data_IF_780056269516
#
_entry.id   IF_780056269516
#
_cell.length_a   1.000
_cell.length_b   1.000
_cell.length_c   1.000
_cell.angle_alpha   90.00
_cell.angle_beta   90.00
_cell.angle_gamma   90.00
#
_symmetry.space_group_name_H-M   'P 1'
#
loop_
_entity.id
_entity.type
_entity.pdbx_description
1 polymer ?
#
# COMPACT_ATOMS: atom_id res chain seq x y z
N UNK A 1 -2.76 9.73 -8.02
CA UNK A 1 -2.03 8.83 -8.11
C UNK A 1 -0.69 9.23 -8.75
N UNK A 2 -0.25 9.93 -9.39
CA UNK A 2 0.54 10.28 -10.40
C UNK A 2 1.54 10.74 -9.53
N UNK A 3 2.93 10.58 -10.02
CA UNK A 3 4.38 11.57 -9.63
C UNK A 3 4.34 13.07 -9.71
N UNK A 4 4.36 13.74 -8.79
CA UNK A 4 4.09 15.17 -9.22
C UNK A 4 5.03 15.82 -10.22
N UNK A 5 5.48 15.20 -10.95
CA UNK A 5 6.33 15.80 -12.23
C UNK A 5 6.05 14.95 -13.28
N UNK A 6 5.48 14.17 -13.05
CA UNK A 6 4.64 13.59 -14.34
C UNK A 6 3.13 12.89 -14.47
N UNK A 7 2.32 13.23 -15.10
CA UNK A 7 0.45 12.94 -14.84
C UNK A 7 0.43 11.74 -15.60
N UNK A 8 -0.83 11.27 -15.00
CA UNK A 8 -1.16 10.39 -16.40
C UNK A 8 -1.81 11.04 -16.84
N UNK A 9 -1.98 10.29 -18.38
CA UNK A 9 -2.79 11.18 -19.72
C UNK A 9 -4.23 10.93 -19.64
N UNK A 10 -4.67 9.44 -18.81
CA UNK A 10 -6.23 9.16 -18.43
C UNK A 10 -6.60 8.79 -16.56
N UNK A 11 -7.60 9.00 -16.55
CA UNK A 11 -8.08 9.49 -15.17
C UNK A 11 -9.57 9.31 -15.03
N UNK A 12 -10.33 9.32 -14.11
CA UNK A 12 -9.75 9.24 -12.75
C UNK A 12 -8.95 7.63 -12.46
N UNK A 13 -10.07 6.53 -12.89
CA UNK A 13 -9.92 5.29 -13.34
C UNK A 13 -9.22 5.06 -14.13
N UNK A 14 -7.79 4.65 -13.93
CA UNK A 14 -7.52 3.67 -15.70
C UNK A 14 -7.00 2.58 -15.00
N UNK A 15 -7.36 1.80 -16.30
CA UNK A 15 -7.14 0.36 -16.46
C UNK A 15 -5.33 0.18 -16.38
N UNK A 16 -4.72 -0.97 -15.78
CA UNK A 16 -3.88 -1.43 -15.27
C UNK A 16 -2.47 -1.04 -16.22
N UNK A 17 -2.72 -1.48 -17.31
CA UNK A 17 -2.16 -1.05 -18.92
C UNK A 17 -1.51 0.32 -18.64
N UNK A 18 -2.19 1.11 -18.09
CA UNK A 18 -1.73 2.69 -18.53
C UNK A 18 -0.93 2.61 -17.13
N UNK A 19 -1.03 2.76 -15.63
CA UNK A 19 -0.35 2.20 -14.85
C UNK A 19 1.18 2.11 -15.35
N UNK A 20 1.20 0.74 -16.38
CA UNK A 20 2.73 0.03 -16.86
C UNK A 20 3.19 1.09 -17.36
N UNK A 21 2.65 1.47 -18.35
CA UNK A 21 3.37 2.24 -19.49
C UNK A 21 3.92 3.18 -18.83
N UNK A 22 2.84 3.87 -18.25
CA UNK A 22 3.46 5.00 -17.40
C UNK A 22 4.59 5.22 -16.09
N UNK A 23 4.86 4.15 -15.81
CA UNK A 23 6.09 3.36 -15.09
C UNK A 23 7.13 3.31 -16.06
N UNK A 24 7.04 2.68 -17.18
CA UNK A 24 8.14 2.51 -17.93
C UNK A 24 8.41 3.56 -18.68
N UNK A 25 7.39 4.37 -18.58
CA UNK A 25 7.72 6.10 -19.59
C UNK A 25 9.04 7.03 -18.35
N UNK A 26 8.74 6.75 -17.32
CA UNK A 26 9.00 7.49 -16.23
C UNK A 26 10.51 7.16 -16.25
N UNK A 27 10.82 5.96 -16.23
CA UNK A 27 12.64 5.62 -16.08
C UNK A 27 12.59 5.98 -17.54
N UNK A 28 12.29 6.29 -18.67
CA UNK A 28 13.37 6.76 -19.82
C UNK A 28 13.30 8.16 -19.79
N UNK A 29 12.16 9.39 -19.20
CA UNK A 29 12.05 10.05 -18.96
C UNK A 29 12.93 11.04 -18.50
N UNK A 30 13.40 10.21 -17.19
CA UNK A 30 14.44 10.14 -15.96
C UNK A 30 15.79 9.67 -16.36
N UNK A 31 16.01 9.00 -17.29
CA UNK A 31 16.93 8.43 -18.07
C UNK A 31 17.60 7.60 -16.57
N UNK A 32 16.78 6.69 -16.14
CA UNK A 32 17.35 5.74 -14.91
C UNK A 32 17.14 4.44 -15.58
N UNK A 33 17.48 4.28 -16.78
CA UNK A 33 17.51 2.87 -17.38
C UNK A 33 18.55 2.41 -17.13
N UNK A 34 20.11 3.19 -17.33
CA UNK A 34 21.37 2.90 -17.31
C UNK A 34 21.85 2.36 -15.91
N UNK A 35 21.05 2.97 -14.48
CA UNK A 35 21.51 2.13 -13.36
C UNK A 35 20.82 1.53 -13.02
N UNK A 36 19.60 0.65 -13.60
CA UNK A 36 19.25 -0.86 -13.60
C UNK A 36 19.89 -2.04 -13.78
N UNK A 37 20.11 -2.59 -12.70
CA UNK A 37 20.47 -4.51 -12.74
C UNK A 37 19.06 -5.02 -12.36
N UNK A 38 18.74 -5.41 -14.02
CA UNK A 38 17.69 -5.97 -14.10
C UNK A 38 18.33 -7.88 -14.56
N UNK A 39 16.68 -8.69 -14.32
CA UNK A 39 17.10 -9.97 -14.19
C UNK A 39 17.82 -10.88 -12.70
N UNK A 40 18.08 -9.85 -11.96
CA UNK A 40 19.03 -10.06 -10.91
C UNK A 40 17.79 -10.05 -9.33
N UNK A 41 18.71 -11.30 -8.48
CA UNK A 41 18.11 -11.13 -7.27
C UNK A 41 19.17 -10.69 -6.16
N UNK A 42 18.57 -9.58 -5.17
CA UNK A 42 19.15 -9.70 -4.59
C UNK A 42 18.77 -10.99 -3.18
N UNK A 43 20.05 -11.93 -2.71
CA UNK A 43 20.20 -13.11 -1.74
C UNK A 43 20.02 -12.71 -0.67
N UNK A 44 21.41 -12.09 -0.03
CA UNK A 44 21.66 -11.64 0.94
C UNK A 44 22.02 -9.90 0.97
N UNK A 45 21.78 -9.18 2.49
CA UNK A 45 21.62 -7.82 2.99
C UNK A 45 22.76 -8.18 4.54
N UNK A 46 24.04 -7.82 4.48
CA UNK A 46 24.85 -7.46 5.47
C UNK A 46 25.87 -6.46 5.61
N UNK A 47 25.07 -6.12 6.99
CA UNK A 47 25.85 -4.83 7.85
C UNK A 47 27.51 -5.14 7.57
N UNK A 48 28.01 -3.93 7.32
CA UNK A 48 29.56 -3.64 7.23
C UNK A 48 29.85 -2.09 8.65
N UNK A 49 30.46 -3.24 9.72
CA UNK A 49 30.63 -2.00 10.67
C UNK A 49 31.93 -1.14 10.01
N UNK A 50 31.80 0.45 10.27
CA UNK A 50 33.03 0.89 9.61
C UNK A 50 33.53 1.67 10.75
N UNK A 51 34.97 2.07 10.59
CA UNK A 51 35.09 2.77 11.33
C UNK A 51 35.39 4.30 10.78
N UNK A 52 35.12 5.34 11.97
CA UNK A 52 34.70 6.88 11.71
C UNK A 52 34.10 7.19 10.83
N UNK A 53 33.01 6.53 9.85
CA UNK A 53 31.78 6.64 9.02
C UNK A 53 30.90 5.78 9.53
N UNK A 54 29.49 6.17 8.70
CA UNK A 54 28.12 5.09 8.98
C UNK A 54 28.60 3.69 8.13
N UNK A 55 27.88 2.76 8.96
CA UNK A 55 28.15 1.76 8.31
C UNK A 55 27.33 1.26 6.89
N UNK A 56 28.09 0.27 6.14
CA UNK A 56 27.95 0.09 4.74
C UNK A 56 27.11 -1.44 5.26
N UNK A 57 27.31 -1.83 3.80
CA UNK A 57 26.15 -2.82 3.35
C UNK A 57 26.77 -3.92 2.34
N UNK A 58 26.52 -4.84 2.16
CA UNK A 58 27.41 -6.34 1.49
C UNK A 58 25.65 -6.65 1.26
N UNK A 59 25.80 -6.24 -0.56
CA UNK A 59 24.75 -7.31 -1.49
C UNK A 59 25.56 -8.54 -1.75
N UNK A 60 24.92 -9.74 -1.82
CA UNK A 60 25.12 -10.55 -2.61
C UNK A 60 23.49 -10.86 -3.23
N UNK A 61 24.74 -10.84 -4.51
CA UNK A 61 23.31 -10.90 -6.47
C UNK A 61 23.87 -11.81 -6.83
N UNK A 62 22.38 -12.08 -7.06
CA UNK A 62 23.02 -13.61 -8.27
C UNK A 62 21.52 -13.34 -9.30
N UNK A 63 22.21 -13.95 -10.72
CA UNK A 63 21.47 -13.51 -11.90
C UNK A 63 21.38 -14.72 -12.71
N UNK A 64 20.77 -15.98 -13.30
CA UNK A 64 20.98 -16.48 -13.81
C UNK A 64 20.91 -16.09 -15.24
N UNK A 65 22.39 -16.81 -15.76
CA UNK A 65 22.77 -16.93 -17.15
C UNK A 65 21.99 -18.33 -17.76
N UNK A 66 21.16 -17.70 -18.85
CA UNK A 66 20.19 -18.72 -19.53
C UNK A 66 21.08 -19.49 -21.10
N UNK A 67 21.97 -18.87 -21.19
CA UNK A 67 22.91 -19.34 -22.25
C UNK A 67 24.38 -20.43 -21.99
N UNK A 68 24.48 -19.84 -20.14
CA UNK A 68 25.57 -21.18 -19.93
C UNK A 68 24.72 -22.16 -19.06
N UNK A 69 23.71 -21.88 -18.27
CA UNK A 69 22.65 -22.46 -18.01
C UNK A 69 23.34 -22.40 -16.37
N UNK A 70 23.58 -21.17 -15.68
CA UNK A 70 24.20 -21.37 -14.42
C UNK A 70 24.01 -20.31 -13.92
N UNK A 71 23.71 -20.28 -12.62
CA UNK A 71 23.70 -19.12 -11.80
C UNK A 71 25.21 -18.02 -11.85
N UNK A 72 25.12 -16.82 -12.24
CA UNK A 72 26.17 -16.15 -11.52
C UNK A 72 26.00 -14.96 -10.31
N UNK A 73 26.87 -15.72 -9.42
CA UNK A 73 26.88 -14.59 -8.15
C UNK A 73 28.51 -13.92 -8.04
N UNK A 74 27.40 -12.55 -7.27
CA UNK A 74 28.68 -11.43 -7.00
C UNK A 74 28.28 -10.87 -5.83
N UNK A 75 29.33 -10.09 -5.36
CA UNK A 75 29.35 -9.50 -4.27
C UNK A 75 29.33 -7.74 -4.51
N UNK A 76 28.65 -6.65 -3.80
CA UNK A 76 28.92 -5.33 -3.85
C UNK A 76 28.61 -4.76 -2.67
N UNK A 77 29.45 -3.74 -2.36
CA UNK A 77 29.80 -2.84 -0.85
C UNK A 77 29.01 -1.43 -1.37
N UNK A 78 27.96 -1.00 -0.66
CA UNK A 78 27.27 0.22 -0.72
C UNK A 78 27.14 0.83 0.33
N UNK A 79 27.02 2.20 0.60
CA UNK A 79 27.39 2.82 1.40
C UNK A 79 25.94 3.14 2.27
N UNK A 80 24.97 2.86 1.21
CA UNK A 80 23.32 3.05 1.37
C UNK A 80 22.60 2.20 0.89
N UNK A 81 21.42 1.46 1.53
CA UNK A 81 20.30 0.66 0.98
C UNK A 81 19.28 1.08 1.37
N UNK A 82 18.37 1.35 0.10
CA UNK A 82 16.94 1.65 0.42
C UNK A 82 15.83 0.39 0.22
N UNK A 83 15.37 -0.29 0.71
CA UNK A 83 14.16 -1.35 0.55
C UNK A 83 13.07 -1.38 0.11
N UNK A 84 12.99 -1.63 -1.46
CA UNK A 84 11.83 -0.93 -2.43
C UNK A 84 11.24 -2.41 -3.00
N UNK A 85 11.24 -3.42 -2.03
CA UNK A 85 10.84 -5.17 -3.12
C UNK A 85 9.34 -4.72 -2.78
N UNK A 86 8.26 -4.10 -2.32
CA UNK A 86 7.28 -4.42 -1.91
C UNK A 86 6.57 -5.48 -1.00
N UNK A 87 5.23 -5.61 -0.74
CA UNK A 87 4.69 -6.54 0.52
C UNK A 87 3.17 -7.13 0.26
N UNK A 88 3.19 -7.44 -1.65
CA UNK A 88 2.26 -7.83 -2.32
C UNK A 88 2.51 -9.05 -3.33
N UNK A 89 3.49 -9.72 -3.08
CA UNK A 89 4.04 -10.73 -2.91
C UNK A 89 4.63 -12.28 -2.53
N UNK A 90 4.12 -12.79 -1.32
CA UNK A 90 3.61 -13.40 -0.89
C UNK A 90 2.15 -14.09 -0.56
N UNK A 91 2.01 -14.84 -1.18
CA UNK A 91 0.41 -14.81 -0.49
C UNK A 91 0.21 -15.07 0.88
N UNK A 92 -1.33 -14.90 1.39
CA UNK A 92 -1.64 -15.04 2.95
C UNK A 92 -2.73 -15.54 2.43
N UNK A 93 -2.73 -17.33 2.93
CA UNK A 93 -3.58 -18.06 2.87
C UNK A 93 -3.76 -18.41 4.91
N UNK A 94 -4.89 -18.59 5.49
CA UNK A 94 -5.06 -18.69 6.92
C UNK A 94 -5.30 -20.26 7.01
N UNK A 95 -4.89 -21.01 7.82
CA UNK A 95 -5.24 -22.12 7.99
C UNK A 95 -6.24 -22.35 8.43
N UNK A 96 -7.19 -23.71 7.60
CA UNK A 96 -8.59 -24.02 7.89
C UNK A 96 -8.07 -25.48 8.26
N UNK A 97 -9.26 -26.26 8.83
CA UNK A 97 -9.37 -27.53 8.81
C UNK A 97 -10.07 -27.86 7.55
N UNK A 98 -8.79 -29.06 7.49
CA UNK A 98 -8.71 -30.05 6.28
C UNK A 98 -8.69 -29.38 4.77
N UNK A 99 -7.74 -27.92 5.19
CA UNK A 99 -7.88 -27.49 3.96
C UNK A 99 -6.62 -28.30 2.87
N UNK A 100 -5.86 -28.55 3.67
CA UNK A 100 -4.46 -29.39 2.98
C UNK A 100 -5.10 -30.60 2.07
N UNK A 101 -5.79 -31.38 2.91
CA UNK A 101 -6.41 -32.33 2.29
C UNK A 101 -7.28 -32.22 1.34
N UNK A 102 -7.56 -31.01 1.39
CA UNK A 102 -8.95 -30.59 0.30
C UNK A 102 -8.04 -30.15 -0.82
N UNK A 103 -6.72 -29.21 -0.20
CA UNK A 103 -5.67 -28.94 -2.09
C UNK A 103 -5.18 -30.61 -2.58
N UNK A 104 -4.86 -31.38 -1.88
CA UNK A 104 -3.90 -32.70 -2.17
C UNK A 104 -5.59 -33.33 -3.01
N UNK A 105 -6.43 -33.21 -2.51
CA UNK A 105 -7.46 -34.70 -3.29
C UNK A 105 -8.06 -33.68 -4.09
N UNK A 106 -8.37 -32.35 -4.69
CA UNK A 106 -8.55 -31.41 -5.87
C UNK A 106 -7.48 -30.20 -6.11
N UNK A 107 -6.63 -30.71 -6.54
CA UNK A 107 -5.30 -30.29 -7.50
C UNK A 107 -5.99 -29.25 -8.03
N UNK A 108 -5.78 -27.27 -8.15
CA UNK A 108 -5.79 -26.55 -8.37
C UNK A 108 -7.06 -25.74 -8.66
N UNK A 109 -8.05 -26.20 -7.68
CA UNK A 109 -9.27 -25.72 -6.92
C UNK A 109 -9.22 -25.05 -5.75
N UNK A 110 -8.36 -24.75 -5.34
CA UNK A 110 -8.38 -23.64 -4.40
C UNK A 110 -6.83 -22.81 -4.76
N UNK A 111 -6.97 -21.38 -5.07
CA UNK A 111 -6.10 -20.78 -5.58
C UNK A 111 -5.91 -19.22 -4.66
N UNK A 112 -5.09 -18.12 -5.16
CA UNK A 112 -5.27 -16.77 -4.38
C UNK A 112 -5.34 -15.66 -4.97
N UNK A 113 -6.04 -14.69 -4.76
CA UNK A 113 -6.20 -13.72 -5.90
C UNK A 113 -4.90 -13.20 -6.27
N UNK A 114 -3.44 -13.87 -6.14
CA UNK A 114 -2.49 -13.49 -6.84
C UNK A 114 -2.25 -13.67 -8.23
N UNK A 115 -3.07 -15.26 -8.60
CA UNK A 115 -2.77 -15.73 -9.57
C UNK A 115 -4.47 -15.19 -10.53
N UNK A 116 -5.37 -14.79 -9.88
CA UNK A 116 -6.60 -14.31 -10.85
C UNK A 116 -6.18 -13.21 -12.08
N UNK A 117 -6.68 -13.91 -13.25
CA UNK A 117 -6.10 -12.85 -14.19
C UNK A 117 -7.35 -12.47 -14.88
N UNK A 118 -8.52 -13.13 -14.45
CA UNK A 118 -10.03 -12.89 -15.54
C UNK A 118 -11.05 -13.83 -15.16
N UNK A 119 -12.35 -13.41 -15.75
CA UNK A 119 -13.29 -14.04 -15.30
C UNK A 119 -13.90 -15.21 -16.18
N UNK A 120 -13.31 -15.38 -17.22
CA UNK A 120 -13.54 -16.40 -17.85
C UNK A 120 -13.11 -17.85 -17.87
N UNK A 121 -12.17 -18.05 -16.99
CA UNK A 121 -11.94 -19.45 -16.77
C UNK A 121 -12.48 -20.01 -15.60
N UNK A 122 -13.94 -19.51 -15.23
CA UNK A 122 -14.57 -19.20 -13.76
C UNK A 122 -16.17 -19.12 -14.84
N UNK A 123 -15.96 -19.29 -15.91
CA UNK A 123 -17.68 -19.42 -16.81
C UNK A 123 -17.90 -20.56 -15.86
N UNK A 124 -19.42 -20.23 -15.74
CA UNK A 124 -20.40 -21.34 -15.29
C UNK A 124 -20.42 -22.03 -14.38
N UNK A 125 -18.92 -21.62 -13.49
CA UNK A 125 -18.67 -22.25 -12.46
C UNK A 125 -18.98 -22.09 -11.47
N UNK A 126 -19.10 -22.66 -10.08
CA UNK A 126 -19.27 -22.10 -8.14
C UNK A 126 -18.02 -22.22 -8.22
N UNK A 127 -18.30 -20.47 -7.74
CA UNK A 127 -16.97 -20.16 -7.20
C UNK A 127 -17.09 -19.81 -5.86
N UNK A 128 -16.20 -20.40 -4.42
CA UNK A 128 -16.48 -19.34 -3.45
C UNK A 128 -15.29 -17.75 -3.28
N UNK A 129 -15.60 -16.86 -3.23
CA UNK A 129 -14.51 -16.24 -2.63
C UNK A 129 -13.91 -15.56 -1.49
N UNK A 130 -13.03 -15.79 -0.71
CA UNK A 130 -13.00 -15.62 1.16
C UNK A 130 -11.83 -14.25 0.76
N UNK A 131 -12.57 -13.38 1.94
CA UNK A 131 -12.30 -11.87 2.50
C UNK A 131 -13.09 -10.78 1.40
N UNK A 132 -13.15 -9.83 2.12
CA UNK A 132 -14.03 -8.66 1.21
C UNK A 132 -13.14 -7.09 1.83
N UNK A 133 -11.68 -7.12 1.33
CA UNK A 133 -11.11 -6.23 1.53
C UNK A 133 -10.91 -5.74 -0.23
N UNK A 134 -10.51 -4.65 -1.12
CA UNK A 134 -10.39 -4.26 -1.99
C UNK A 134 -10.55 -5.70 -3.00
N UNK A 135 -9.38 -6.47 -3.02
CA UNK A 135 -9.59 -7.97 -4.13
C UNK A 135 -10.45 -8.27 -3.70
N UNK A 136 -10.97 -9.09 -2.61
CA UNK A 136 -12.55 -9.44 -2.27
C UNK A 136 -13.29 -8.77 -3.11
N UNK A 137 -13.67 -7.83 -3.34
CA UNK A 137 -15.01 -7.39 -3.88
C UNK A 137 -14.46 -7.32 -5.20
N UNK A 138 -13.71 -6.38 -5.89
CA UNK A 138 -13.39 -6.85 -7.07
C UNK A 138 -13.44 -7.96 -8.10
N UNK A 139 -12.51 -8.73 -7.39
CA UNK A 139 -13.28 -10.27 -8.03
C UNK A 139 -14.44 -10.60 -7.59
N UNK A 140 -14.72 -10.62 -6.71
CA UNK A 140 -16.01 -11.07 -6.64
C UNK A 140 -17.29 -10.52 -7.98
N UNK A 141 -17.58 -9.25 -7.77
CA UNK A 141 -17.85 -8.22 -8.50
C UNK A 141 -17.84 -8.60 -9.91
N UNK A 142 -16.28 -8.98 -10.44
CA UNK A 142 -15.92 -9.11 -12.24
C UNK A 142 -16.45 -10.89 -12.41
N UNK A 143 -16.53 -11.48 -11.28
CA UNK A 143 -16.89 -12.95 -11.39
C UNK A 143 -18.67 -13.02 -11.47
N UNK A 144 -19.56 -12.15 -10.85
CA UNK A 144 -21.37 -12.02 -11.51
C UNK A 144 -21.32 -11.73 -12.87
N UNK A 145 -22.36 -12.94 -13.61
CA UNK A 145 -22.37 -12.58 -14.72
C UNK A 145 -21.41 -13.74 -15.47
N UNK A 146 -20.52 -13.69 -15.05
CA UNK A 146 -19.80 -14.76 -15.94
C UNK A 146 -19.64 -16.04 -14.96
N UNK A 147 -19.58 -16.50 -14.02
CA UNK A 147 -19.51 -17.22 -12.96
C UNK A 147 -20.88 -17.91 -12.91
N UNK A 148 -21.13 -19.12 -11.91
CA UNK A 148 -22.95 -19.76 -11.74
C UNK A 148 -23.01 -18.90 -11.10
N UNK A 149 -23.95 -18.09 -10.72
CA UNK A 149 -24.58 -17.36 -9.68
C UNK A 149 -25.47 -18.40 -8.70
N UNK A 150 -25.42 -17.75 -7.07
CA UNK A 150 -24.65 -16.23 -6.77
C UNK A 150 -23.11 -17.01 -6.41
N UNK A 151 -22.35 -15.55 -6.55
CA UNK A 151 -21.05 -15.97 -5.79
C UNK A 151 -20.63 -15.96 -4.95
N UNK A 152 -19.95 -16.81 -4.36
CA UNK A 152 -20.23 -16.92 -2.55
C UNK A 152 -19.37 -16.01 -2.28
N UNK A 153 -19.64 -14.80 -1.48
CA UNK A 153 -17.95 -14.44 -0.81
C UNK A 153 -18.15 -14.29 0.29
N UNK A 154 -17.47 -15.09 1.30
CA UNK A 154 -17.16 -15.19 2.53
C UNK A 154 -16.21 -14.39 2.74
N UNK A 155 -16.78 -13.36 4.40
CA UNK A 155 -16.34 -12.71 4.87
C UNK A 155 -16.57 -12.67 6.90
N UNK A 156 -15.42 -11.92 7.63
CA UNK A 156 -15.42 -12.13 8.96
C UNK A 156 -16.29 -10.98 9.25
N UNK A 157 -16.45 -9.63 8.65
CA UNK A 157 -16.89 -8.53 9.19
C UNK A 157 -17.32 -7.91 8.33
N UNK A 158 -18.12 -6.43 8.78
CA UNK A 158 -18.82 -5.58 7.51
C UNK A 158 -17.44 -4.71 7.34
N UNK A 159 -17.10 -5.03 5.77
CA UNK A 159 -16.34 -4.10 5.48
C UNK A 159 -16.49 -2.89 5.03
N UNK A 160 -15.68 -1.81 5.19
CA UNK A 160 -16.08 -0.39 4.30
C UNK A 160 -16.27 0.10 2.78
N UNK A 161 -16.64 -1.16 2.37
CA UNK A 161 -17.02 -1.22 0.93
C UNK A 161 -19.03 -2.01 0.98
N UNK A 162 -18.93 -2.62 1.83
CA UNK A 162 -20.14 -3.42 2.16
C UNK A 162 -21.26 -2.89 2.47
N UNK A 163 -22.50 -2.88 1.45
CA UNK A 163 -23.58 -2.07 2.09
C UNK A 163 -24.17 -2.95 3.46
N UNK A 164 -25.87 -2.75 3.41
CA UNK A 164 -26.30 -3.87 4.72
C UNK A 164 -26.93 -5.16 3.71
N UNK A 165 -27.10 -5.18 2.80
CA UNK A 165 -27.42 -6.17 1.86
C UNK A 165 -26.03 -6.61 0.70
N UNK A 166 -26.17 -8.24 0.70
CA UNK A 166 -25.33 -8.46 -0.85
C UNK A 166 -25.50 -7.48 -2.26
N UNK A 167 -24.93 -7.32 -2.96
CA UNK A 167 -25.42 -6.82 -4.47
C UNK A 167 -25.65 -8.32 -5.28
N UNK A 168 -26.72 -7.72 -5.97
CA UNK A 168 -27.15 -8.64 -7.44
C UNK A 168 -26.32 -9.64 -7.94
N UNK A 169 -26.75 -10.86 -7.71
CA UNK A 169 -25.74 -11.86 -8.06
C UNK A 169 -24.54 -12.58 -7.29
N UNK A 170 -24.27 -11.71 -5.73
CA UNK A 170 -23.63 -12.37 -5.03
C UNK A 170 -24.76 -12.57 -3.68
N UNK A 171 -23.89 -13.53 -3.01
CA UNK A 171 -24.26 -14.06 -1.91
C UNK A 171 -23.09 -14.01 -0.60
N UNK A 172 -23.34 -13.34 0.83
CA UNK A 172 -22.49 -13.50 2.15
C UNK A 172 -22.74 -14.67 2.78
N UNK A 173 -21.52 -15.02 2.82
CA UNK A 173 -21.21 -16.03 3.97
C UNK A 173 -20.38 -15.71 4.75
N UNK A 174 -20.47 -16.63 6.31
CA UNK A 174 -19.72 -16.54 7.40
C UNK A 174 -18.30 -16.62 7.10
N UNK A 175 -17.13 -17.04 8.03
CA UNK A 175 -15.53 -17.82 7.74
C UNK A 175 -16.19 -19.39 7.55
N UNK A 176 -15.25 -19.75 6.69
CA UNK A 176 -15.42 -21.24 6.51
C UNK A 176 -14.65 -22.07 7.49
N UNK A 177 -15.15 -22.75 8.35
CA UNK A 177 -15.21 -23.66 9.00
C UNK A 177 -14.01 -24.77 8.79
N UNK A 178 -14.71 -25.54 7.95
CA UNK A 178 -13.81 -26.44 7.63
C UNK A 178 -13.54 -27.43 6.11
N UNK A 179 -13.11 -27.65 5.17
CA UNK A 179 -13.02 -27.87 4.09
C UNK A 179 -12.90 -29.80 4.62
N UNK A 180 -13.81 -30.32 3.74
CA UNK A 180 -14.28 -31.91 3.97
C UNK A 180 -13.70 -32.24 2.70
N UNK A 181 -13.34 -33.57 3.09
CA UNK A 181 -12.39 -34.75 1.89
C UNK A 181 -13.48 -34.92 0.83
N UNK A 182 -15.03 -34.94 0.87
CA UNK A 182 -16.03 -35.16 0.01
C UNK A 182 -16.03 -34.01 -1.25
N UNK A 183 -15.80 -32.91 -0.68
CA UNK A 183 -15.63 -31.91 -1.34
C UNK A 183 -16.60 -30.84 -0.87
N UNK A 184 -17.45 -31.10 0.28
CA UNK A 184 -18.05 -30.16 1.31
C UNK A 184 -17.27 -28.97 1.75
N UNK A 185 -17.93 -27.84 1.81
CA UNK A 185 -16.99 -26.63 2.78
C UNK A 185 -18.55 -26.26 3.39
N UNK A 186 -17.53 -26.12 4.86
CA UNK A 186 -18.74 -26.21 5.59
C UNK A 186 -18.35 -24.74 6.94
N UNK A 187 -19.05 -23.72 7.17
CA UNK A 187 -19.14 -22.41 7.58
C UNK A 187 -19.44 -22.38 8.75
N UNK A 188 -19.05 -21.06 9.66
CA UNK A 188 -19.33 -21.08 11.10
C UNK A 188 -20.85 -20.79 11.55
N UNK A 189 -21.69 -20.83 9.98
CA UNK A 189 -23.35 -20.82 10.47
C UNK A 189 -23.59 -22.67 10.52
N UNK A 190 -23.03 -23.44 10.54
CA UNK A 190 -23.32 -24.58 10.21
C UNK A 190 -23.70 -25.08 8.78
N UNK A 191 -24.23 -23.91 8.35
CA UNK A 191 -24.15 -23.89 6.32
C UNK A 191 -22.76 -24.48 5.79
N UNK A 192 -23.14 -24.84 4.38
CA UNK A 192 -22.38 -25.72 3.48
C UNK A 192 -22.61 -25.36 1.98
N UNK A 193 -21.63 -25.77 1.37
CA UNK A 193 -21.74 -25.50 0.17
C UNK A 193 -20.92 -27.01 -0.15
N UNK A 194 -22.02 -27.75 -1.25
CA UNK A 194 -21.04 -28.79 -2.25
C UNK A 194 -20.75 -28.58 -3.78
N UNK A 195 -20.54 -29.39 -4.20
CA UNK A 195 -19.75 -28.87 -5.49
C UNK A 195 -18.89 -27.92 -5.65
N UNK A 196 -18.37 -27.71 -5.08
CA UNK A 196 -17.58 -25.96 -5.62
C UNK A 196 -16.60 -26.40 -6.05
N UNK A 197 -16.09 -25.45 -7.71
CA UNK A 197 -15.23 -25.65 -8.77
C UNK A 197 -14.19 -25.09 -7.94
N UNK A 198 -14.20 -23.62 -7.52
CA UNK A 198 -12.93 -23.21 -7.41
C UNK A 198 -13.54 -22.02 -5.98
N UNK A 199 -12.13 -22.37 -4.98
CA UNK A 199 -12.02 -21.46 -4.10
C UNK A 199 -10.77 -20.50 -4.01
N UNK A 200 -11.31 -19.20 -3.98
CA UNK A 200 -10.55 -17.91 -4.49
C UNK A 200 -10.09 -17.36 -3.27
N UNK A 201 -8.70 -17.34 -2.65
CA UNK A 201 -8.36 -16.42 -1.19
C UNK A 201 -7.94 -15.27 -1.87
N UNK A 202 -8.77 -14.16 -1.62
CA UNK A 202 -8.85 -12.78 -1.70
C UNK A 202 -7.89 -12.40 0.09
N UNK A 203 -7.35 -12.85 0.70
CA UNK A 203 -7.09 -12.74 2.07
C UNK A 203 -5.31 -11.58 2.19
N UNK A 204 -4.79 -11.25 1.30
CA UNK A 204 -3.98 -10.71 0.91
C UNK A 204 -2.98 -11.15 1.05
N UNK A 205 -1.51 -10.65 1.81
CA UNK A 205 0.08 -11.02 1.62
C UNK A 205 0.69 -10.71 3.12
N UNK A 206 1.67 -11.69 2.88
CA UNK A 206 2.78 -11.09 4.08
C UNK A 206 4.25 -10.42 3.48
N UNK A 207 4.31 -9.15 4.24
CA UNK A 207 5.52 -8.99 4.10
C UNK A 207 6.62 -10.25 4.15
N UNK A 208 7.91 -9.85 3.25
CA UNK A 208 8.69 -10.74 2.63
C UNK A 208 10.40 -10.04 2.84
N UNK A 209 10.85 -10.76 3.60
CA UNK A 209 12.44 -9.95 3.27
C UNK A 209 13.11 -11.16 3.28
N UNK A 210 13.23 -11.68 1.98
CA UNK A 210 14.39 -13.57 2.57
C UNK A 210 16.02 -13.29 2.48
N UNK A 211 15.72 -12.16 1.69
CA UNK A 211 17.29 -11.50 1.77
C UNK A 211 18.20 -10.68 3.29
N UNK A 212 17.42 -10.61 4.43
CA UNK A 212 17.89 -10.10 5.27
C UNK A 212 18.53 -10.56 6.18
N UNK A 213 19.92 -10.69 6.69
CA UNK A 213 20.44 -11.56 7.28
C UNK A 213 20.25 -11.17 8.87
N UNK A 214 19.35 -11.54 9.58
CA UNK A 214 19.20 -11.31 10.64
C UNK A 214 19.85 -11.77 11.80
N UNK A 215 21.20 -12.52 11.68
CA UNK A 215 22.23 -12.76 12.35
C UNK A 215 23.84 -11.76 12.43
N UNK A 216 23.94 -11.60 11.11
CA UNK A 216 24.50 -9.90 11.36
C UNK A 216 24.10 -8.45 11.50
N UNK A 217 22.76 -8.70 11.30
CA UNK A 217 22.36 -6.94 11.27
C UNK A 217 22.09 -7.10 12.82
N UNK A 218 22.40 -6.72 13.55
CA UNK A 218 22.00 -6.09 15.04
C UNK A 218 21.21 -7.60 15.64
N UNK A 219 21.27 -8.43 15.32
CA UNK A 219 20.81 -10.06 15.67
C UNK A 219 19.38 -9.79 15.47
N UNK A 220 18.97 -9.08 14.75
CA UNK A 220 17.30 -9.58 14.82
C UNK A 220 16.69 -9.39 13.37
N UNK A 221 15.13 -9.77 13.33
CA UNK A 221 14.56 -9.38 12.39
C UNK A 221 14.59 -8.33 11.48
N UNK A 222 14.21 -8.19 10.41
CA UNK A 222 13.36 -6.87 9.83
C UNK A 222 12.03 -6.35 10.42
N UNK A 223 11.27 -7.62 10.11
CA UNK A 223 9.72 -7.59 10.00
C UNK A 223 9.47 -8.30 11.49
N UNK A 224 8.39 -8.31 12.63
CA UNK A 224 8.09 -8.46 13.32
C UNK A 224 6.35 -9.47 13.02
N UNK A 225 6.49 -10.31 12.43
CA UNK A 225 5.18 -11.37 12.09
C UNK A 225 3.95 -11.44 12.96
N UNK A 226 4.38 -11.28 14.02
CA UNK A 226 3.44 -11.14 15.47
C UNK A 226 2.54 -10.11 15.88
N UNK A 227 3.88 -8.85 15.91
CA UNK A 227 2.89 -7.36 15.77
C UNK A 227 2.44 -6.84 14.49
N UNK A 228 2.89 -7.88 13.35
CA UNK A 228 2.91 -6.92 11.80
C UNK A 228 3.20 -5.89 12.03
N UNK A 229 4.58 -5.92 11.78
CA UNK A 229 5.55 -4.32 11.53
C UNK A 229 6.75 -4.83 11.44
N UNK A 230 7.38 -3.69 10.71
CA UNK A 230 8.96 -3.42 10.45
C UNK A 230 9.56 -3.37 12.36
N UNK A 231 10.54 -3.79 12.59
CA UNK A 231 11.73 -2.96 13.84
C UNK A 231 12.72 -2.40 13.99
N UNK A 232 12.43 -1.43 15.17
CA UNK A 232 12.32 -0.54 14.80
C UNK A 232 12.54 0.52 13.91
N UNK A 233 11.45 0.72 13.36
CA UNK A 233 10.71 1.64 12.39
C UNK A 233 10.18 3.03 12.80
N UNK A 234 10.85 4.42 12.41
CA UNK A 234 10.57 5.61 12.56
C UNK A 234 9.70 6.20 11.32
N UNK A 235 8.78 6.59 11.79
CA UNK A 235 8.00 7.38 10.17
C UNK A 235 7.59 6.12 9.05
N UNK A 236 7.36 5.01 9.40
CA UNK A 236 7.53 3.55 8.38
C UNK A 236 8.30 3.75 7.22
N UNK A 237 9.49 4.32 7.48
CA UNK A 237 10.93 4.57 6.50
C UNK A 237 12.19 4.81 6.63
N UNK A 238 12.65 5.39 8.08
CA UNK A 238 13.88 5.27 8.84
C UNK A 238 14.00 4.14 9.39
N UNK A 239 15.61 3.31 9.65
CA UNK A 239 15.23 2.77 10.70
C UNK A 239 16.30 3.44 11.89
N UNK A 240 15.70 3.03 13.29
CA UNK A 240 16.36 3.99 14.41
C UNK A 240 17.88 3.45 14.53
N UNK A 241 18.04 2.08 14.38
CA UNK A 241 19.66 1.41 14.44
C UNK A 241 20.41 1.56 13.38
N UNK A 242 20.06 1.78 12.05
CA UNK A 242 20.69 2.01 11.06
C UNK A 242 20.73 3.43 10.54
N UNK A 243 21.20 4.17 9.86
CA UNK A 243 21.78 5.42 9.67
C UNK A 243 22.03 5.52 8.12
N UNK A 244 21.90 4.35 7.28
CA UNK A 244 21.97 4.39 5.78
C UNK A 244 21.45 3.22 5.25
N UNK A 245 20.27 2.84 6.28
CA UNK A 245 19.09 2.24 5.59
C UNK A 245 17.85 2.88 5.38
N UNK A 246 17.27 2.64 4.40
CA UNK A 246 15.77 2.96 4.14
C UNK A 246 14.80 1.93 4.06
N UNK A 247 13.58 2.31 3.91
CA UNK A 247 11.87 1.82 3.74
C UNK A 247 11.14 2.73 2.70
N UNK A 248 10.94 1.95 1.58
CA UNK A 248 10.00 3.44 0.57
C UNK A 248 8.86 1.93 -0.06
N UNK A 249 7.41 2.74 0.19
CA UNK A 249 6.11 1.46 0.19
C UNK A 249 5.95 -0.02 1.14
N UNK A 250 6.37 0.13 2.27
CA UNK A 250 5.42 -0.18 3.41
C UNK A 250 4.38 0.58 3.60
N UNK A 251 4.05 1.65 3.93
CA UNK A 251 2.51 2.04 4.22
C UNK A 251 1.92 1.93 3.19
N UNK A 252 0.72 1.56 3.59
CA UNK A 252 -0.83 1.44 3.07
C UNK A 252 -1.74 2.37 3.02
N UNK A 253 -1.52 3.76 1.87
CA UNK A 253 -1.47 4.86 1.94
C UNK A 253 -1.44 5.42 0.15
N UNK A 254 -1.58 6.30 -0.14
CA UNK A 254 -1.60 7.42 -1.07
C UNK A 254 0.06 6.46 -2.03
N UNK A 255 -0.30 5.63 -2.69
CA UNK A 255 0.66 5.10 -3.28
C UNK A 255 1.73 5.81 -4.32
N UNK A 256 2.33 6.25 -5.09
CA UNK A 256 3.10 6.56 -5.89
C UNK A 256 3.55 7.89 -5.11
N UNK A 257 2.44 9.22 -4.78
CA UNK A 257 2.62 10.01 -3.45
C UNK A 257 3.85 10.03 -2.30
N UNK A 258 2.90 9.28 -1.50
CA UNK A 258 3.73 8.72 -0.59
C UNK A 258 5.14 8.20 -1.08
N UNK A 259 5.47 6.95 -1.51
CA UNK A 259 6.57 6.75 -2.22
C UNK A 259 7.89 8.02 -2.40
N UNK A 260 6.80 8.72 -3.13
CA UNK A 260 7.62 10.12 -3.86
C UNK A 260 8.57 10.78 -2.53
N UNK A 261 7.16 11.05 -1.40
CA UNK A 261 7.77 12.08 -0.62
C UNK A 261 8.90 10.89 0.90
N UNK A 262 8.94 9.34 0.49
CA UNK A 262 10.11 8.87 1.68
C UNK A 262 11.17 8.61 0.37
N UNK A 263 10.99 8.47 -0.74
CA UNK A 263 12.30 8.77 -2.09
C UNK A 263 13.05 9.82 -1.72
N UNK A 264 12.18 11.11 -1.84
CA UNK A 264 13.13 12.37 -1.42
C UNK A 264 13.65 12.37 -0.45
N UNK A 265 12.88 12.16 1.12
CA UNK A 265 13.48 12.45 2.34
C UNK A 265 14.74 11.36 2.55
N UNK A 266 14.46 10.09 2.50
CA UNK A 266 16.13 9.19 2.28
C UNK A 266 17.17 9.96 1.38
N UNK A 267 16.40 10.05 -0.24
CA UNK A 267 17.83 10.25 -0.97
C UNK A 267 18.41 11.96 -0.41
N UNK A 268 17.41 12.37 0.31
CA UNK A 268 18.19 14.13 0.67
C UNK A 268 18.99 13.79 2.23
N UNK A 269 18.54 13.31 3.33
CA UNK A 269 19.15 12.76 4.38
C UNK A 269 20.55 12.23 4.34
N UNK A 270 20.22 10.54 3.21
CA UNK A 270 21.98 10.24 3.34
C UNK A 270 22.90 11.01 2.08
N UNK A 271 22.34 11.75 1.39
CA UNK A 271 23.37 12.53 0.84
C UNK A 271 23.87 13.49 1.31
N UNK A 272 23.15 14.28 2.47
CA UNK A 272 23.52 15.02 3.50
C UNK A 272 23.25 16.71 2.28
N UNK A 273 22.33 16.05 1.79
CA UNK A 273 21.91 17.67 0.76
C UNK A 273 20.95 18.39 1.14
N UNK A 274 21.38 18.98 2.34
CA UNK A 274 19.71 20.22 3.52
C UNK A 274 19.13 19.70 3.62
N UNK A 275 19.21 18.40 3.86
CA UNK A 275 18.39 17.73 4.93
C UNK A 275 18.53 17.83 6.50
N UNK A 276 17.15 17.96 6.84
CA UNK A 276 17.34 18.47 8.42
C UNK A 276 17.30 16.53 8.79
N UNK A 277 18.43 16.63 10.53
CA UNK A 277 18.79 15.29 10.77
C UNK A 277 16.89 15.03 11.26
N UNK A 278 16.88 13.76 11.40
CA UNK A 278 16.29 12.90 12.06
C UNK A 278 16.05 13.19 13.53
N UNK A 279 15.13 13.38 14.04
CA UNK A 279 15.31 13.55 15.66
C UNK A 279 16.08 12.79 16.80
N UNK A 280 15.95 13.12 17.78
CA UNK A 280 16.53 11.86 18.63
C UNK A 280 16.16 10.71 18.46
N UNK A 281 17.28 9.45 18.99
CA UNK A 281 16.68 8.53 19.00
C UNK A 281 15.81 8.19 20.19
N UNK A 282 15.68 8.95 20.89
CA UNK A 282 14.60 8.67 21.95
C UNK A 282 13.59 9.27 21.64
N UNK A 283 13.00 10.43 20.99
CA UNK A 283 11.83 10.30 19.84
C UNK A 283 11.12 9.93 19.31
N UNK A 284 11.86 9.12 18.62
CA UNK A 284 11.87 8.07 17.61
C UNK A 284 11.47 7.01 17.84
N UNK A 285 11.96 6.23 19.24
CA UNK A 285 11.75 4.98 20.09
C UNK A 285 10.25 5.51 20.42
N UNK A 286 10.04 6.44 21.53
CA UNK A 286 8.32 7.22 21.90
C UNK A 286 7.51 6.64 20.51
N UNK A 287 8.03 7.40 19.11
CA UNK A 287 6.99 7.78 18.28
C UNK A 287 6.31 6.23 17.90
N UNK A 288 7.34 5.37 17.75
CA UNK A 288 7.17 3.52 17.78
C UNK A 288 6.31 3.31 18.52
N UNK A 289 6.34 3.28 19.91
CA UNK A 289 5.66 3.28 20.73
C UNK A 289 4.22 3.64 20.85
N UNK A 290 4.23 5.27 21.01
CA UNK A 290 2.76 5.77 20.43
C UNK A 290 2.28 5.08 19.40
N UNK A 291 2.95 4.43 18.51
CA UNK A 291 1.85 3.88 17.21
C UNK A 291 1.25 3.19 17.48
N UNK A 292 2.71 1.87 18.15
CA UNK A 292 1.94 0.74 18.84
C UNK A 292 0.74 0.51 19.62
N UNK A 293 1.08 1.77 20.44
CA UNK A 293 -0.64 2.08 21.47
C UNK A 293 -1.90 2.48 20.78
N UNK A 294 -1.64 3.24 19.58
CA UNK A 294 -2.63 4.32 19.27
C UNK A 294 -3.36 2.69 18.10
N UNK A 295 -2.48 1.90 17.50
CA UNK A 295 -3.17 1.15 16.48
C UNK A 295 -3.70 0.06 17.17
N UNK A 296 -3.52 -0.61 18.04
CA UNK A 296 -3.59 -1.50 18.89
C UNK A 296 -4.99 -1.12 19.56
N UNK A 297 -4.83 0.21 20.35
CA UNK A 297 -6.06 1.00 20.81
C UNK A 297 -7.69 0.92 19.83
N UNK A 298 -7.22 1.01 18.30
CA UNK A 298 -8.22 1.21 17.19
C UNK A 298 -8.39 0.37 16.41
N UNK A 299 -7.78 -1.02 16.94
CA UNK A 299 -7.57 -2.21 15.75
C UNK A 299 -6.79 -2.12 14.69
N UNK A 300 -6.23 -1.39 13.99
CA UNK A 300 -6.41 -0.51 13.44
C UNK A 300 -4.03 -1.60 12.90
N UNK A 301 -3.65 -2.02 11.57
CA UNK A 301 -2.21 -2.74 11.49
C UNK A 301 -1.00 -1.48 11.84
N UNK A 302 -0.05 -2.18 12.20
CA UNK A 302 0.99 -0.68 12.20
C UNK A 302 1.33 0.46 11.06
N UNK A 303 1.07 0.01 10.01
CA UNK A 303 1.46 0.55 8.99
C UNK A 303 0.39 1.23 7.73
N UNK A 304 -0.74 1.30 8.92
CA UNK A 304 -2.10 1.81 7.92
C UNK A 304 -2.04 3.47 7.70
N UNK A 305 -1.86 4.11 7.11
CA UNK A 305 -2.01 5.69 7.57
C UNK A 305 -3.54 6.02 6.62
N UNK A 306 -4.21 6.22 8.11
CA UNK A 306 -5.35 6.80 7.44
C UNK A 306 -5.60 8.59 6.78
N UNK A 307 -5.83 8.56 5.63
CA UNK A 307 -6.32 10.25 5.55
C UNK A 307 -7.39 10.63 6.36
N UNK A 308 -8.53 9.75 6.78
CA UNK A 308 -9.66 10.71 7.41
C UNK A 308 -9.54 11.03 9.29
N UNK A 309 -7.96 10.73 9.19
CA UNK A 309 -7.78 11.34 10.55
C UNK A 309 -6.42 12.34 10.35
N UNK A 310 -6.27 12.66 9.64
CA UNK A 310 -5.40 13.77 9.62
C UNK A 310 -3.47 13.03 9.64
N UNK A 311 -4.00 11.56 9.76
CA UNK A 311 -2.50 11.38 10.11
C UNK A 311 -1.55 11.36 8.83
N UNK A 312 -1.79 10.90 7.51
CA UNK A 312 -1.44 11.01 6.74
C UNK A 312 -0.89 12.63 6.21
N UNK A 313 -1.31 13.55 6.49
CA UNK A 313 -0.45 14.67 6.88
C UNK A 313 0.71 15.25 7.42
N UNK A 314 0.29 14.50 8.85
CA UNK A 314 1.11 14.79 9.54
C UNK A 314 2.50 14.23 9.29
N UNK A 315 2.76 12.69 8.66
CA UNK A 315 3.64 11.94 8.22
C UNK A 315 3.85 12.75 7.13
N UNK A 316 3.81 12.96 6.09
CA UNK A 316 4.05 13.78 4.64
C UNK A 316 4.65 15.07 5.36
N UNK A 317 4.38 15.67 6.29
CA UNK A 317 4.55 16.81 6.46
C UNK A 317 6.25 16.39 7.45
N UNK A 318 5.95 15.66 7.85
CA UNK A 318 7.60 14.70 8.91
C UNK A 318 8.57 14.94 8.22
N UNK A 319 8.15 13.97 6.71
CA UNK A 319 8.92 13.57 4.90
C UNK A 319 9.17 15.06 4.59
N UNK A 320 8.50 15.91 4.26
CA UNK A 320 8.45 17.28 3.70
C UNK A 320 9.86 18.01 4.51
N UNK A 321 9.37 17.96 6.34
CA UNK A 321 10.73 18.54 6.73
C UNK A 321 11.76 17.71 6.61
N UNK A 322 11.80 16.90 6.65
CA UNK A 322 13.35 15.99 6.92
C UNK A 322 14.19 16.17 5.52
N UNK A 323 13.25 16.54 4.34
CA UNK A 323 13.66 16.58 3.05
C UNK A 323 14.41 17.61 2.83
N UNK A 324 14.08 19.14 3.70
CA UNK A 324 14.64 20.28 3.88
C UNK A 324 14.45 21.37 2.62
N UNK A 325 14.97 22.41 2.88
CA UNK A 325 14.65 23.57 1.95
C UNK A 325 15.42 22.90 0.52
N UNK A 326 15.20 23.58 -0.73
CA UNK A 326 15.53 23.50 -2.01
C UNK A 326 17.26 24.37 -1.79
N UNK A 327 18.16 23.96 -2.78
CA UNK A 327 19.30 24.54 -3.00
C UNK A 327 18.95 25.81 -4.02
N UNK A 328 20.36 26.71 -3.58
CA UNK A 328 20.02 27.52 -4.69
C UNK A 328 20.23 26.82 -6.44
N UNK A 329 20.83 26.12 -6.53
CA UNK A 329 21.61 25.38 -7.52
C UNK A 329 20.75 24.22 -7.87
N UNK A 330 19.47 24.43 -7.17
CA UNK A 330 18.21 23.57 -7.71
C UNK A 330 18.78 21.72 -8.10
N UNK A 331 19.69 21.40 -7.12
CA UNK A 331 19.92 20.04 -7.56
C UNK A 331 19.32 19.27 -6.30
N UNK A 332 18.64 18.02 -7.17
CA UNK A 332 18.04 17.24 -6.75
C UNK A 332 16.08 17.78 -6.31
N UNK A 333 15.16 16.31 -6.50
CA UNK A 333 13.97 16.57 -5.86
C UNK A 333 13.68 17.13 -4.93
N UNK A 334 12.49 18.43 -4.89
CA UNK A 334 11.48 18.45 -3.44
C UNK A 334 10.40 17.58 -3.14
N UNK A 335 10.22 17.60 -2.11
CA UNK A 335 8.74 16.53 -1.72
C UNK A 335 7.78 17.60 -2.39
N UNK A 336 6.62 17.41 -2.91
CA UNK A 336 5.65 18.19 -3.96
C UNK A 336 4.70 18.65 -2.78
N UNK A 337 3.94 19.66 -3.13
CA UNK A 337 2.77 20.16 -2.42
C UNK A 337 1.70 19.35 -2.96
N UNK A 338 0.92 19.41 -1.88
CA UNK A 338 -0.73 18.55 -1.66
C UNK A 338 -1.31 19.85 -1.69
N UNK A 339 -2.05 20.01 -3.20
CA UNK A 339 -2.39 21.42 -3.21
C UNK A 339 -4.08 21.52 -2.74
N UNK A 340 -4.72 22.52 -2.74
CA UNK A 340 -5.87 22.16 -2.24
C UNK A 340 -6.59 21.64 -3.51
N UNK A 341 -6.66 21.48 -5.03
CA UNK A 341 -7.09 20.62 -5.54
C UNK A 341 -6.89 19.34 -5.69
N UNK A 342 -6.11 18.97 -5.43
CA UNK A 342 -5.11 17.45 -4.88
C UNK A 342 -5.81 16.82 -3.47
N UNK A 343 -6.08 18.04 -2.78
CA UNK A 343 -6.69 17.47 -1.57
C UNK A 343 -8.46 17.47 -1.41
N UNK A 344 -8.66 18.20 -2.37
CA UNK A 344 -10.02 17.98 -2.96
C UNK A 344 -10.45 16.48 -3.83
N UNK A 345 -9.51 16.22 -4.22
CA UNK A 345 -9.96 15.43 -5.52
C UNK A 345 -9.89 13.49 -4.68
N UNK A 346 -8.75 13.76 -3.57
CA UNK A 346 -8.25 12.92 -2.52
C UNK A 346 -10.11 12.65 -1.39
N UNK A 347 -10.52 13.96 -1.14
CA UNK A 347 -11.32 13.80 -0.32
C UNK A 347 -12.79 13.34 -1.37
N UNK A 348 -12.46 13.66 -2.51
CA UNK A 348 -13.89 12.87 -3.01
C UNK A 348 -13.62 12.24 -3.98
N UNK A 349 -12.81 11.21 -3.50
CA UNK A 349 -12.64 10.29 -5.03
C UNK A 349 -14.06 9.43 -5.44
N UNK A 350 -14.91 8.89 -4.38
CA UNK A 350 -16.12 8.57 -4.47
C UNK A 350 -17.53 9.28 -5.38
N UNK A 351 -17.06 10.91 -5.98
CA UNK A 351 -17.67 11.19 -6.65
C UNK A 351 -17.34 10.92 -8.20
N UNK A 352 -16.07 10.03 -8.49
CA UNK A 352 -15.60 10.03 -10.29
C UNK A 352 -16.13 8.32 -10.16
N UNK A 353 -17.45 8.22 -11.68
CA UNK A 353 -17.54 7.17 -11.72
C UNK A 353 -16.54 5.80 -11.94
N UNK A 354 -17.04 4.89 -11.61
CA UNK A 354 -16.13 3.72 -11.68
C UNK A 354 -16.10 2.99 -12.80
N UNK A 355 -15.34 2.51 -13.43
CA UNK A 355 -15.14 2.40 -14.96
C UNK A 355 -16.02 0.68 -15.11
N UNK A 356 -16.88 0.70 -16.18
CA UNK A 356 -17.74 -0.53 -15.95
C UNK A 356 -19.14 -0.47 -15.61
N UNK A 357 -19.32 0.64 -14.78
CA UNK A 357 -20.55 0.97 -14.27
C UNK A 357 -21.21 1.66 -15.67
N UNK A 358 -21.93 1.11 -16.29
CA UNK A 358 -22.48 2.08 -17.85
C UNK A 358 -23.67 2.51 -16.73
N UNK A 359 -23.61 3.84 -16.16
CA UNK A 359 -24.84 4.24 -15.84
C UNK A 359 -24.83 6.18 -17.33
N UNK A 360 -25.08 5.54 -18.41
CA UNK A 360 -25.26 6.84 -19.28
C UNK A 360 -26.97 6.46 -19.31
N UNK A 361 -26.87 7.60 -17.91
CA UNK A 361 -28.40 8.05 -17.63
C UNK A 361 -27.95 9.82 -17.80
N UNK A 362 -28.27 10.00 -19.05
CA UNK A 362 -28.65 11.30 -19.52
C UNK A 362 -29.44 11.83 -18.87
N UNK A 363 -28.51 13.09 -18.06
CA UNK A 363 -29.32 14.04 -17.24
C UNK A 363 -29.77 15.02 -18.02
N UNK A 364 -30.48 15.08 -18.43
CA UNK A 364 -31.44 16.06 -18.87
C UNK A 364 -31.89 16.86 -18.25
N UNK A 365 -30.94 18.00 -17.78
CA UNK A 365 -31.30 19.07 -16.39
C UNK A 365 -31.51 20.43 -16.91
N UNK A 366 -32.26 20.77 -16.96
CA UNK A 366 -32.49 22.27 -17.06
C UNK A 366 -32.04 23.46 -17.12
N UNK A 367 -31.71 24.43 -18.35
CA UNK A 367 -30.86 25.79 -17.44
C UNK A 367 -31.97 26.19 -16.58
N UNK A 368 -31.31 26.82 -15.16
CA UNK A 368 -32.21 27.90 -14.48
C UNK A 368 -30.89 28.46 -14.19
N UNK A 369 -31.48 29.73 -14.34
CA UNK A 369 -30.55 31.28 -14.84
C UNK A 369 -30.31 31.79 -13.76
N UNK A 370 -29.13 31.84 -12.74
CA UNK A 370 -29.06 33.20 -11.59
C UNK A 370 -27.57 33.35 -12.13
N UNK A 371 -27.91 34.39 -12.36
CA UNK A 371 -26.57 35.57 -11.82
C UNK A 371 -25.56 35.23 -10.82
N UNK A 372 -24.02 35.50 -11.19
CA UNK A 372 -23.00 36.20 -10.60
C UNK A 372 -22.99 36.55 -8.93
N UNK A 373 -22.98 36.36 -8.03
CA UNK A 373 -21.98 37.32 -7.00
C UNK A 373 -21.02 38.25 -6.83
N UNK A 374 -20.37 39.18 -6.66
CA UNK A 374 -19.59 40.35 -6.53
C UNK A 374 -18.94 39.05 -5.12
N UNK A 375 -17.15 38.94 -5.83
CA UNK A 375 -16.17 39.10 -4.68
C UNK A 375 -15.75 40.20 -4.22
N UNK A 376 -16.12 40.66 -2.99
CA UNK A 376 -15.68 41.05 -1.94
C UNK A 376 -14.09 41.38 -1.17
N UNK A 377 -13.31 42.01 -1.17
CA UNK A 377 -12.17 42.12 -0.63
C UNK A 377 -11.63 42.04 1.07
N UNK A 378 -10.63 41.74 1.03
CA UNK A 378 -10.41 40.90 2.71
C UNK A 378 -9.32 42.02 2.89
N UNK A 379 -9.61 42.35 3.77
CA UNK A 379 -8.21 43.83 4.54
C UNK A 379 -7.19 42.93 5.05
N UNK A 380 -5.81 43.93 5.17
CA UNK A 380 -4.85 42.93 5.66
C UNK A 380 -4.76 43.74 7.18
N UNK A 381 -4.65 42.91 8.40
CA UNK A 381 -4.05 43.71 9.21
C UNK A 381 -2.97 42.48 9.16
N UNK A 382 -1.20 43.50 9.98
CA UNK A 382 -0.46 43.10 10.38
C UNK A 382 -0.55 42.58 11.96
N UNK A 383 -0.01 41.27 12.62
CA UNK A 383 0.50 41.46 14.04
C UNK A 383 1.67 40.65 13.69
N UNK A 384 2.55 41.18 14.47
CA UNK A 384 4.09 40.84 15.31
C UNK A 384 3.94 40.58 16.35
N UNK A 385 4.26 39.31 16.77
CA UNK A 385 4.15 38.52 18.24
C UNK A 385 4.91 37.24 18.80
N UNK A 386 6.29 37.14 18.76
CA UNK A 386 6.88 36.50 19.60
C UNK A 386 6.30 35.54 20.35
N UNK A 387 5.92 34.31 20.10
CA UNK A 387 5.58 33.14 21.59
C UNK A 387 6.26 32.19 21.45
N UNK A 388 6.55 31.35 22.35
CA UNK A 388 6.94 30.00 22.49
C UNK A 388 5.08 29.25 22.82
N UNK A 389 4.85 28.53 22.09
CA UNK A 389 4.07 28.00 22.86
C UNK A 389 3.49 26.36 21.89
N UNK A 390 3.42 25.54 23.14
CA UNK A 390 2.80 23.80 22.92
C UNK A 390 1.73 24.11 22.01
N UNK A 391 1.61 23.52 21.26
CA UNK A 391 0.81 22.96 20.53
C UNK A 391 0.48 22.08 20.41
N UNK A 392 -1.50 22.49 20.64
CA UNK A 392 -2.48 21.48 20.42
C UNK A 392 -3.14 21.83 19.31
N UNK A 393 -3.23 20.83 18.85
CA UNK A 393 -4.44 20.03 17.57
C UNK A 393 -5.55 21.13 17.57
N UNK A 394 -5.83 21.72 16.35
CA UNK A 394 -7.19 22.61 16.27
C UNK A 394 -7.94 21.28 15.77
N UNK A 395 -8.73 21.46 16.20
CA UNK A 395 -10.04 20.31 16.35
C UNK A 395 -10.96 20.14 15.17
N UNK A 396 -10.39 19.30 14.03
CA UNK A 396 -11.00 19.81 12.67
C UNK A 396 -12.32 18.36 13.51
N UNK A 397 -13.50 19.58 12.55
CA UNK A 397 -14.73 18.75 12.80
C UNK A 397 -14.31 17.12 12.37
N UNK A 398 -14.51 16.23 12.99
CA UNK A 398 -15.05 14.95 12.18
C UNK A 398 -15.94 15.00 11.26
N UNK A 399 -15.94 15.19 10.04
CA UNK A 399 -16.78 14.95 8.90
C UNK A 399 -17.34 13.21 9.08
N UNK A 400 -18.47 13.39 9.60
CA UNK A 400 -18.65 11.82 9.57
C UNK A 400 -19.23 11.88 8.74
N UNK A 401 -19.12 10.80 7.50
CA UNK A 401 -19.52 10.15 6.71
C UNK A 401 -20.53 9.18 6.46
N UNK A 402 -21.23 9.17 7.60
CA UNK A 402 -22.08 8.30 8.32
C UNK A 402 -23.48 9.36 8.00
N UNK A 403 -23.57 10.21 7.70
CA UNK A 403 -25.09 10.52 8.33
C UNK A 403 -25.98 10.95 6.62
N UNK A 404 -25.58 9.85 5.62
CA UNK A 404 -26.36 10.11 4.90
C UNK A 404 -26.30 9.27 3.57
N UNK A 405 -26.62 7.46 4.54
CA UNK A 405 -26.93 6.69 3.52
C UNK A 405 -28.09 5.96 4.66
#
# INVERSE_FOLDING_TARGET
MSFSDSRFAYGPFAPHWIPRQYIENYFSQHKTDDILVLNTTVEDVTRIDAVDRPEQWRLTLRRFDPARNVDVWWQEIFDAVVFANGHYSVPYVPQVKGLEEYIKKFPGRVVHSKIYRSPQPYAGKKIVVIGNSASGHDVTAELVGTAAEPVIQSRRSKSRWDGDEPPPGQAWKPVIREFQSDGRIVFEDDTHLDDVDHVIYCTGYKASYPFWNSKENNKRPLYDYKKGKLVKIFWHTFFQDFQTLGIVGMPRVLTFRSFEYQAIALARLFSGRNSVALPPLEEQERWEREREETVRREGRKFHDIPWETGETFEWLTGLYRVAGLPTLRGKGRVPPVLSEDLIWALEHLKKYPEPGNGDDEESGGQTNNSKPKQVDAYHHEHLDGEARGQWSLPARPKKDLLSFI
#
